data_IF_539716163900
#
_entry.id   IF_539716163900
#
_cell.length_a   1.000
_cell.length_b   1.000
_cell.length_c   1.000
_cell.angle_alpha   90.00
_cell.angle_beta   90.00
_cell.angle_gamma   90.00
#
_symmetry.space_group_name_H-M   'P 1'
#
loop_
_entity.id
_entity.type
_entity.pdbx_description
1 polymer ?
#
# COMPACT_ATOMS: atom_id res chain seq x y z
N UNK A 1 0.04 -12.26 9.33
CA UNK A 1 0.98 -11.15 8.86
C UNK A 1 1.74 -10.33 9.61
N UNK A 2 1.85 -9.97 10.99
CA UNK A 2 2.27 -9.54 11.99
C UNK A 2 4.18 -9.39 11.52
N UNK A 3 4.58 -10.73 11.17
CA UNK A 3 6.06 -11.27 11.17
C UNK A 3 6.27 -10.71 10.08
N UNK A 4 5.52 -10.97 8.82
CA UNK A 4 6.29 -10.04 7.44
C UNK A 4 6.19 -8.29 7.59
N UNK A 5 5.29 -7.91 8.34
CA UNK A 5 5.26 -6.83 8.50
C UNK A 5 6.22 -6.22 9.40
N UNK A 6 6.89 -6.76 10.57
CA UNK A 6 7.34 -6.13 11.26
C UNK A 6 9.15 -5.92 10.37
N UNK A 7 9.67 -7.22 9.62
CA UNK A 7 10.48 -7.12 8.97
C UNK A 7 10.66 -6.13 8.26
N UNK A 8 9.52 -5.72 7.72
CA UNK A 8 9.32 -4.61 6.51
C UNK A 8 9.63 -3.34 6.96
N UNK A 9 9.35 -2.72 8.25
CA UNK A 9 9.64 -2.32 9.12
C UNK A 9 10.67 -1.92 9.45
N UNK A 10 11.27 -3.11 10.36
CA UNK A 10 12.45 -2.84 11.18
C UNK A 10 13.86 -2.93 9.76
N UNK A 11 13.55 -3.39 8.29
CA UNK A 11 14.55 -3.41 7.38
C UNK A 11 14.25 -2.24 6.90
N UNK A 12 13.06 -1.53 6.94
CA UNK A 12 13.10 -0.05 5.91
C UNK A 12 13.50 1.18 7.08
N UNK A 13 13.84 1.02 8.03
CA UNK A 13 13.49 2.06 8.69
C UNK A 13 12.81 2.60 9.12
N UNK A 14 11.27 1.94 9.54
CA UNK A 14 10.19 2.47 9.76
C UNK A 14 8.83 3.05 8.36
N UNK A 15 9.37 2.59 7.17
CA UNK A 15 9.45 3.33 5.89
C UNK A 15 8.11 2.48 5.45
N UNK A 16 8.39 1.38 5.35
CA UNK A 16 7.68 0.34 4.41
C UNK A 16 7.23 -0.81 5.48
N UNK A 17 6.12 -1.38 4.76
CA UNK A 17 5.46 -2.18 5.64
C UNK A 17 3.80 -2.05 5.32
N UNK A 18 2.58 -3.32 5.61
CA UNK A 18 1.53 -2.75 5.82
C UNK A 18 0.91 -2.09 7.06
N UNK A 19 1.51 -1.80 7.95
CA UNK A 19 0.72 -1.08 9.15
C UNK A 19 1.67 0.19 8.70
N UNK A 20 2.14 0.80 7.89
CA UNK A 20 2.42 1.66 7.35
C UNK A 20 1.21 2.34 6.30
N UNK A 21 1.11 1.36 5.06
CA UNK A 21 0.27 1.89 4.28
C UNK A 21 -0.65 1.79 4.60
N UNK A 22 -1.35 1.33 5.64
CA UNK A 22 -2.45 1.09 6.70
C UNK A 22 -3.07 2.54 7.26
N UNK A 23 -2.03 2.84 8.00
CA UNK A 23 -1.83 4.22 8.53
C UNK A 23 -1.71 5.63 7.36
N UNK A 24 -1.08 5.12 6.29
CA UNK A 24 -1.41 6.89 5.00
C UNK A 24 -2.79 6.41 4.71
N UNK A 25 -3.41 5.37 4.48
CA UNK A 25 -4.75 5.15 3.84
C UNK A 25 -5.57 6.10 4.97
N UNK A 26 -5.51 5.43 5.91
CA UNK A 26 -5.95 5.93 7.17
C UNK A 26 -6.33 7.69 7.38
N UNK A 27 -5.00 8.58 6.88
CA UNK A 27 -5.17 9.54 6.54
C UNK A 27 -5.86 10.52 5.94
N UNK A 28 -6.16 9.23 4.88
CA UNK A 28 -7.14 10.12 3.62
C UNK A 28 -8.36 9.74 3.80
N UNK A 29 -9.17 9.76 4.77
CA UNK A 29 -10.55 9.79 5.00
C UNK A 29 -11.14 8.27 5.29
N UNK A 30 -10.95 7.35 5.89
CA UNK A 30 -11.07 6.27 5.69
C UNK A 30 -12.52 5.95 5.94
N UNK A 31 -12.94 5.59 4.73
CA UNK A 31 -14.42 5.38 4.50
C UNK A 31 -14.52 3.18 4.91
N UNK A 32 -15.94 2.95 5.55
CA UNK A 32 -16.14 1.70 5.48
C UNK A 32 -16.36 1.03 4.01
N UNK A 33 -16.51 1.50 2.93
CA UNK A 33 -16.88 1.30 1.76
C UNK A 33 -15.80 2.02 0.55
N UNK A 34 -15.22 0.97 -0.28
CA UNK A 34 -14.50 1.05 -1.16
C UNK A 34 -14.62 2.64 -1.57
N UNK A 35 -13.62 3.60 -1.63
CA UNK A 35 -13.72 4.72 -2.54
C UNK A 35 -12.67 4.97 -3.27
N UNK A 36 -12.98 5.12 -4.74
CA UNK A 36 -12.08 5.20 -5.71
C UNK A 36 -11.31 6.65 -5.50
N UNK A 37 -11.65 7.52 -4.83
CA UNK A 37 -10.96 8.68 -4.83
C UNK A 37 -9.76 8.83 -4.08
N UNK A 38 -10.44 7.71 -2.88
CA UNK A 38 -9.30 7.58 -1.57
C UNK A 38 -7.83 6.82 -2.26
N UNK A 39 -8.82 5.53 -2.92
CA UNK A 39 -7.50 4.86 -3.45
C UNK A 39 -6.36 5.02 -4.21
N UNK A 40 -7.11 5.98 -5.12
CA UNK A 40 -6.06 6.69 -6.06
C UNK A 40 -5.06 7.89 -5.26
N UNK A 41 -5.47 8.48 -4.22
CA UNK A 41 -4.79 9.49 -3.66
C UNK A 41 -3.93 8.77 -3.21
N UNK A 42 -4.10 7.53 -2.42
CA UNK A 42 -3.25 6.73 -1.54
C UNK A 42 -2.11 6.02 -2.54
N UNK A 43 -2.87 5.67 -3.66
CA UNK A 43 -1.97 4.79 -4.85
C UNK A 43 -0.95 5.77 -5.34
N UNK A 44 -0.88 7.57 -5.71
CA UNK A 44 -0.44 8.46 -5.60
C UNK A 44 0.70 8.94 -4.33
N UNK A 45 0.41 9.00 -3.65
CA UNK A 45 0.89 8.81 -1.96
C UNK A 45 2.18 7.79 -1.64
N UNK A 46 1.56 6.77 -1.88
CA UNK A 46 2.89 6.00 -1.99
C UNK A 46 3.79 4.93 -3.17
N UNK A 47 3.17 6.05 -4.51
CA UNK A 47 3.97 6.30 -5.63
C UNK A 47 3.71 5.00 -6.30
N UNK A 48 2.73 4.09 -6.22
CA UNK A 48 2.03 3.79 -7.30
C UNK A 48 1.89 3.71 -8.61
N UNK A 49 1.93 5.51 -8.56
CA UNK A 49 1.32 6.23 -9.67
C UNK A 49 2.52 7.09 -9.58
N UNK A 50 2.51 7.69 -11.26
CA UNK A 50 3.25 8.55 -11.65
C UNK A 50 2.29 9.26 -12.52
N UNK A 51 2.08 10.97 -12.82
CA UNK A 51 1.40 11.45 -13.39
C UNK A 51 0.36 11.01 -14.03
N UNK A 52 -0.72 10.49 -12.95
CA UNK A 52 -1.95 9.58 -13.15
C UNK A 52 -1.61 8.24 -14.15
N UNK A 53 -0.58 7.61 -14.55
CA UNK A 53 -0.16 6.45 -14.89
C UNK A 53 0.08 5.59 -13.67
N UNK A 54 -0.44 4.33 -13.92
CA UNK A 54 0.43 3.01 -12.67
C UNK A 54 1.74 2.55 -13.39
N UNK A 55 2.27 2.18 -12.41
CA UNK A 55 3.81 2.21 -12.09
C UNK A 55 3.33 0.04 -12.83
N UNK A 56 4.17 -0.21 -13.36
CA UNK A 56 4.13 -1.87 -13.69
C UNK A 56 5.28 -2.60 -12.27
N UNK A 57 5.12 -3.88 -12.46
CA UNK A 57 6.04 -4.10 -11.38
C UNK A 57 7.68 -3.81 -11.81
N UNK A 58 8.10 -3.67 -12.92
CA UNK A 58 9.65 -3.34 -13.44
C UNK A 58 9.71 -1.66 -13.29
N UNK A 59 8.96 -1.04 -13.29
CA UNK A 59 9.06 0.86 -13.06
C UNK A 59 9.03 0.92 -11.64
N UNK A 60 8.57 0.25 -10.42
CA UNK A 60 8.84 0.21 -9.02
C UNK A 60 10.01 0.30 -8.60
N UNK A 61 10.39 1.35 -7.69
CA UNK A 61 11.39 1.88 -7.04
C UNK A 61 11.53 0.60 -5.14
N UNK A 62 12.53 -0.28 -5.31
CA UNK A 62 13.09 -1.06 -4.53
C UNK A 62 14.07 -0.47 -3.33
N UNK A 63 14.81 0.61 -3.55
CA UNK A 63 15.53 1.46 -2.90
C UNK A 63 14.85 2.20 -1.91
N UNK A 64 15.29 1.74 -0.78
CA UNK A 64 14.91 2.71 0.93
C UNK A 64 14.96 3.94 0.73
N UNK A 65 16.22 4.74 -0.29
CA UNK A 65 16.58 6.43 -0.22
C UNK A 65 15.05 6.75 -0.70
N UNK A 66 15.09 6.24 -2.31
CA UNK A 66 14.25 6.81 -3.40
C UNK A 66 12.47 6.48 -3.49
N UNK A 67 12.25 5.22 -3.28
CA UNK A 67 10.59 5.08 -2.99
C UNK A 67 10.29 6.14 -1.71
N UNK A 68 8.79 6.13 -2.02
CA UNK A 68 7.66 6.80 -1.17
C UNK A 68 7.76 5.85 0.05
N UNK A 69 6.99 6.67 1.37
CA UNK A 69 6.69 5.94 2.35
C UNK A 69 5.46 4.92 1.83
N UNK A 70 5.79 3.65 2.55
CA UNK A 70 4.49 2.36 2.07
C UNK A 70 4.79 2.18 0.35
N UNK A 71 6.10 2.62 0.12
CA UNK A 71 5.79 1.71 -0.96
C UNK A 71 5.75 0.30 -1.61
N UNK A 72 6.14 0.17 -0.61
CA UNK A 72 6.52 -1.75 -0.81
C UNK A 72 6.16 -2.24 0.85
N UNK A 73 5.68 -3.16 0.85
CA UNK A 73 5.34 -4.33 -0.02
C UNK A 73 4.15 -3.63 -1.38
N UNK A 74 4.92 -3.83 -2.90
CA UNK A 74 3.72 -3.53 -3.98
C UNK A 74 2.42 -4.57 -4.24
N UNK A 75 1.35 -4.40 -4.32
CA UNK A 75 0.46 -4.81 -4.83
C UNK A 75 0.24 -4.96 -6.70
N UNK A 76 0.85 -4.04 -7.36
CA UNK A 76 0.76 -3.96 -8.76
C UNK A 76 1.31 -5.32 -9.63
N UNK A 77 0.29 -6.61 -9.42
CA UNK A 77 0.48 -7.42 -9.97
C UNK A 77 -0.42 -7.78 -11.07
N UNK A 78 0.17 -6.66 -12.48
CA UNK A 78 -0.01 -6.92 -13.92
C UNK A 78 -1.57 -6.76 -14.67
N UNK A 79 -2.63 -6.69 -13.82
CA UNK A 79 -3.82 -6.72 -14.06
C UNK A 79 -5.12 -5.69 -13.29
N UNK A 80 -5.36 -4.76 -13.75
CA UNK A 80 -6.68 -3.57 -13.57
C UNK A 80 -7.61 -4.11 -12.91
N UNK A 81 -8.31 -3.85 -12.10
CA UNK A 81 -9.69 -3.69 -11.79
C UNK A 81 -9.59 -4.74 -10.54
N UNK A 82 -9.17 -5.46 -10.27
CA UNK A 82 -8.95 -6.65 -9.34
C UNK A 82 -8.44 -6.62 -8.31
N UNK A 83 -7.54 -5.79 -8.02
CA UNK A 83 -6.98 -5.43 -7.02
C UNK A 83 -6.79 -4.24 -5.49
N UNK A 84 -8.62 -3.07 -6.11
CA UNK A 84 -8.26 -1.79 -5.07
C UNK A 84 -9.39 -2.90 -4.09
N UNK A 85 -9.92 -3.53 -4.87
CA UNK A 85 -11.13 -4.33 -4.09
C UNK A 85 -10.65 -5.03 -3.25
N UNK A 86 -9.81 -5.67 -3.40
CA UNK A 86 -8.85 -7.09 -2.92
C UNK A 86 -8.07 -6.56 -2.32
N UNK A 87 -7.19 -5.52 -2.36
CA UNK A 87 -6.17 -5.07 -1.15
C UNK A 87 -7.22 -4.14 -0.15
N UNK A 88 -7.97 -3.49 -0.48
CA UNK A 88 -8.80 -3.05 0.93
C UNK A 88 -9.50 -3.99 1.60
N UNK A 89 -9.84 -5.55 0.89
CA UNK A 89 -10.00 -6.65 1.82
C UNK A 89 -9.11 -7.32 2.46
N UNK A 90 -7.59 -6.99 1.99
CA UNK A 90 -6.73 -8.01 2.84
C UNK A 90 -5.99 -6.59 4.26
N UNK A 91 -6.32 -5.02 3.94
CA UNK A 91 -5.76 -4.16 4.65
C UNK A 91 -7.03 -4.04 5.53
N UNK A 92 -8.31 -4.63 5.57
CA UNK A 92 -9.00 -5.21 6.69
C UNK A 92 -8.99 -6.10 6.75
N UNK A 93 -8.84 -6.71 6.65
CA UNK A 93 -8.70 -8.66 6.96
C UNK A 93 -7.45 -8.53 7.90
N UNK A 94 -6.44 -7.59 7.42
CA UNK A 94 -5.27 -7.40 8.85
C UNK A 94 -6.41 -7.17 10.09
N UNK A 95 -6.71 -6.02 9.92
CA UNK A 95 -7.53 -5.80 11.31
C UNK A 95 -8.35 -7.09 11.82
N UNK A 96 -9.10 -7.45 11.17
CA UNK A 96 -9.99 -8.86 11.84
C UNK A 96 -9.06 -10.29 12.34
N UNK A 97 -7.62 -10.00 12.20
CA UNK A 97 -7.20 -11.00 12.56
C UNK A 97 -6.51 -10.84 14.07
N UNK A 98 -7.06 -10.13 14.42
CA UNK A 98 -6.63 -10.50 16.46
C UNK A 98 -6.90 -12.12 16.62
N UNK A 99 -5.94 -12.72 16.36
CA UNK A 99 -5.48 -13.65 17.40
C UNK A 99 -5.25 -12.99 18.97
#
# INVERSE_FOLDING_TARGET
MRTIDQLWVKYSNGRFGFSVQKRIYQSLGETREYNDKIWVAFSDRVGWRVNSKWLYYNELKFNTKSAAEGHIPSWSWGSWMAVGRSVYSLVYRVETCRV
#
